data_IF_796891841511
#
_entry.id   IF_796891841511
#
_cell.length_a   1.000
_cell.length_b   1.000
_cell.length_c   1.000
_cell.angle_alpha   90.00
_cell.angle_beta   90.00
_cell.angle_gamma   90.00
#
_symmetry.space_group_name_H-M   'P 1'
#
loop_
_entity.id
_entity.type
_entity.pdbx_description
1 polymer ?
#
# COMPACT_ATOMS: atom_id res chain seq x y z
N UNK A 1 -15.50 0.66 5.51
CA UNK A 1 -14.97 1.23 7.03
C UNK A 1 -13.55 1.51 7.05
N UNK A 2 -13.33 2.86 7.77
CA UNK A 2 -11.33 2.77 7.35
C UNK A 2 -11.40 3.07 8.75
N UNK A 3 -9.87 2.68 8.87
CA UNK A 3 -8.87 2.69 10.04
C UNK A 3 -7.50 3.31 9.88
N UNK A 4 -6.88 3.94 10.06
CA UNK A 4 -5.45 4.48 10.14
C UNK A 4 -4.90 4.80 11.48
N UNK A 5 -3.60 3.82 11.61
CA UNK A 5 -3.17 3.81 12.57
C UNK A 5 -1.79 5.07 12.73
N UNK A 6 -1.53 6.17 13.39
CA UNK A 6 -0.42 6.85 13.03
C UNK A 6 0.39 7.39 14.72
N UNK A 7 1.58 7.17 15.05
CA UNK A 7 2.06 7.30 15.94
C UNK A 7 3.77 6.91 15.83
N UNK A 8 4.93 7.59 16.57
CA UNK A 8 5.92 7.43 16.48
C UNK A 8 6.58 6.21 16.33
N UNK A 9 7.90 6.40 15.59
CA UNK A 9 8.80 4.70 15.52
C UNK A 9 8.69 3.91 16.28
N UNK A 10 8.77 2.32 16.49
CA UNK A 10 8.78 1.75 17.52
C UNK A 10 7.65 1.75 18.10
N UNK A 11 6.14 2.59 18.21
CA UNK A 11 5.29 2.47 19.03
C UNK A 11 4.25 1.18 19.06
N UNK A 12 4.60 0.23 18.19
CA UNK A 12 3.91 -1.43 18.03
C UNK A 12 2.99 -0.94 16.82
N UNK A 13 2.79 -0.04 16.18
CA UNK A 13 1.54 0.41 15.29
C UNK A 13 1.18 -0.81 14.45
N UNK A 14 2.24 -1.23 13.22
CA UNK A 14 2.07 -2.72 12.61
C UNK A 14 2.01 -3.73 13.33
N UNK A 15 1.84 -3.72 14.44
CA UNK A 15 1.73 -4.92 15.37
C UNK A 15 0.10 -4.73 15.22
N UNK A 16 -0.21 -3.87 16.09
CA UNK A 16 -1.68 -3.36 16.18
C UNK A 16 -2.40 -3.63 14.67
N UNK A 17 -1.70 -2.81 13.62
CA UNK A 17 -2.32 -2.90 12.09
C UNK A 17 -3.04 -4.63 12.06
N UNK A 18 -1.61 -5.88 12.44
CA UNK A 18 -1.70 -7.00 12.12
C UNK A 18 -3.34 -7.44 12.66
N UNK A 19 -3.10 -7.39 14.13
CA UNK A 19 -3.80 -7.76 15.06
C UNK A 19 -5.76 -7.30 14.35
N UNK A 20 -5.68 -5.52 14.40
CA UNK A 20 -7.01 -5.01 13.69
C UNK A 20 -7.12 -5.95 12.92
N UNK A 21 -6.67 -6.17 11.55
CA UNK A 21 -6.82 -6.69 10.29
C UNK A 21 -7.58 -8.22 10.63
N UNK A 22 -6.82 -8.50 11.07
CA UNK A 22 -6.80 -10.10 11.71
C UNK A 22 -8.76 -10.02 12.30
N UNK A 23 -8.92 -9.16 13.47
CA UNK A 23 -9.99 -8.98 14.22
C UNK A 23 -11.28 -8.79 13.12
N UNK A 24 -11.09 -7.99 11.75
CA UNK A 24 -11.52 -7.41 10.72
C UNK A 24 -12.42 -8.35 10.20
N UNK A 25 -11.72 -8.84 9.86
CA UNK A 25 -12.05 -10.20 9.05
C UNK A 25 -12.33 -10.96 9.27
N UNK A 26 -12.12 -11.46 10.70
CA UNK A 26 -12.84 -12.79 11.61
C UNK A 26 -14.01 -12.01 11.63
N UNK A 27 -14.73 -10.79 11.48
CA UNK A 27 -15.97 -10.43 11.56
C UNK A 27 -16.40 -10.03 10.22
N UNK A 28 -15.78 -10.69 9.52
CA UNK A 28 -16.73 -10.65 8.17
C UNK A 28 -16.62 -9.43 7.04
N UNK A 29 -15.49 -8.02 7.57
CA UNK A 29 -14.89 -7.01 6.82
C UNK A 29 -14.45 -7.68 5.70
N UNK A 30 -14.86 -8.02 4.89
CA UNK A 30 -13.86 -9.09 3.61
C UNK A 30 -14.79 -8.09 2.41
N UNK A 31 -14.10 -8.06 1.23
CA UNK A 31 -12.04 -8.14 1.13
C UNK A 31 -12.08 -6.99 1.94
N UNK A 32 -10.62 -6.94 2.36
CA UNK A 32 -10.03 -5.60 3.48
C UNK A 32 -8.69 -4.91 2.49
N UNK A 33 -8.85 -4.47 2.49
CA UNK A 33 -7.33 -3.18 1.83
C UNK A 33 -6.13 -3.28 3.16
N UNK A 34 -5.40 -3.40 3.19
CA UNK A 34 -4.10 -3.11 4.19
C UNK A 34 -3.39 -2.36 3.53
N UNK A 35 -2.65 -1.05 3.98
CA UNK A 35 -1.71 0.04 2.98
C UNK A 35 -0.69 -0.23 4.87
N UNK A 36 0.73 -0.40 3.77
CA UNK A 36 1.91 -0.85 4.80
C UNK A 36 2.63 1.15 4.25
N UNK A 37 2.50 2.01 4.86
CA UNK A 37 3.15 3.54 4.75
C UNK A 37 4.10 3.35 5.31
N UNK A 38 4.64 1.99 5.91
CA UNK A 38 6.62 2.88 6.57
C UNK A 38 7.18 2.35 5.41
N UNK A 39 8.35 2.84 5.43
CA UNK A 39 9.35 2.58 4.89
C UNK A 39 9.96 0.93 4.68
N UNK A 40 9.56 0.23 5.91
CA UNK A 40 10.55 -1.13 6.67
C UNK A 40 9.54 -1.93 6.34
N UNK A 41 8.27 -1.75 5.29
CA UNK A 41 7.45 -2.94 5.02
C UNK A 41 7.52 -4.19 6.15
N UNK A 42 7.35 -4.09 7.02
CA UNK A 42 6.90 -4.90 7.89
C UNK A 42 5.40 -5.47 8.01
N UNK A 43 4.42 -4.76 7.75
CA UNK A 43 3.11 -5.41 8.02
C UNK A 43 2.73 -6.64 6.78
N UNK A 44 3.50 -7.01 5.70
CA UNK A 44 3.57 -8.29 4.89
C UNK A 44 3.85 -9.46 5.42
N UNK A 45 5.11 -9.61 6.06
CA UNK A 45 5.28 -10.48 6.62
C UNK A 45 4.33 -11.05 7.66
N UNK A 46 3.97 -10.01 8.67
CA UNK A 46 2.65 -9.91 9.53
C UNK A 46 1.70 -10.73 9.08
N UNK A 47 1.17 -10.61 8.03
CA UNK A 47 -0.08 -10.96 7.06
C UNK A 47 0.57 -12.30 6.40
N UNK A 48 1.62 -12.52 6.79
CA UNK A 48 2.25 -13.96 5.66
C UNK A 48 1.49 -13.79 4.03
N UNK A 49 1.91 -12.76 3.80
CA UNK A 49 1.72 -11.90 2.25
C UNK A 49 3.03 -11.46 1.59
N UNK A 50 3.18 -12.69 0.22
CA UNK A 50 4.40 -12.13 -0.30
C UNK A 50 4.22 -10.93 -1.33
N UNK A 51 5.16 -9.87 -1.33
CA UNK A 51 5.32 -8.79 -1.76
C UNK A 51 6.16 -8.67 -3.22
N UNK A 52 5.76 -8.58 -4.49
CA UNK A 52 6.78 -8.13 -5.75
C UNK A 52 7.32 -6.92 -5.75
N UNK A 53 6.35 -5.84 -5.55
CA UNK A 53 6.60 -5.26 -6.01
C UNK A 53 6.10 -3.65 -4.94
N UNK A 54 6.28 -3.04 -4.66
CA UNK A 54 5.95 -1.47 -4.11
C UNK A 54 5.50 -0.70 -5.00
N UNK A 55 5.11 0.39 -3.96
CA UNK A 55 4.56 1.57 -4.82
C UNK A 55 6.18 2.51 -4.85
N UNK A 56 7.06 2.59 -4.02
CA UNK A 56 8.68 3.32 -4.64
C UNK A 56 9.13 2.56 -5.18
N UNK A 57 8.90 1.13 -5.55
CA UNK A 57 9.60 0.24 -7.08
C UNK A 57 9.05 1.23 -8.25
N UNK A 58 7.21 1.23 -7.97
CA UNK A 58 6.89 2.06 -9.83
C UNK A 58 6.97 3.14 -9.90
N UNK A 59 7.17 4.21 -8.78
CA UNK A 59 7.85 5.60 -9.04
C UNK A 59 9.43 5.39 -9.34
N UNK A 60 10.07 4.81 -9.08
CA UNK A 60 11.63 4.59 -9.57
C UNK A 60 11.79 4.02 -10.64
N UNK A 61 10.74 3.01 -11.49
CA UNK A 61 10.95 2.93 -12.67
C UNK A 61 10.15 3.93 -13.57
N UNK A 62 9.35 4.89 -13.13
CA UNK A 62 8.43 5.82 -14.04
C UNK A 62 9.57 6.85 -14.52
N UNK A 63 10.39 7.20 -13.06
CA UNK A 63 11.46 8.01 -12.44
C UNK A 63 12.64 7.96 -14.03
N UNK A 64 13.45 6.29 -13.78
CA UNK A 64 13.61 6.43 -14.44
C UNK A 64 13.57 6.16 -16.36
N UNK A 65 12.81 6.44 -16.64
CA UNK A 65 11.88 7.18 -17.94
C UNK A 65 11.39 5.41 -18.65
N UNK A 66 10.94 4.16 -17.57
CA UNK A 66 10.59 2.96 -17.98
C UNK A 66 8.90 3.06 -18.51
N UNK A 67 8.43 4.04 -19.07
CA UNK A 67 7.37 4.83 -19.58
C UNK A 67 6.94 4.37 -21.21
N UNK A 68 5.85 2.69 -21.11
CA UNK A 68 5.94 2.78 -22.67
C UNK A 68 5.74 3.78 -23.29
N UNK A 69 5.77 4.16 -24.79
CA UNK A 69 5.92 4.78 -25.99
C UNK A 69 4.26 4.79 -26.13
N UNK A 70 3.66 5.59 -26.14
CA UNK A 70 2.09 5.81 -26.73
C UNK A 70 0.92 5.84 -24.99
N UNK A 71 1.71 5.43 -23.89
CA UNK A 71 1.18 5.88 -22.23
C UNK A 71 1.21 6.53 -21.78
N UNK A 72 0.35 6.98 -20.98
CA UNK A 72 0.54 8.43 -20.16
C UNK A 72 0.54 8.50 -18.75
N UNK A 73 1.61 8.68 -18.21
CA UNK A 73 2.09 8.76 -17.04
C UNK A 73 1.46 8.14 -16.09
N UNK A 74 0.20 9.00 -15.79
CA UNK A 74 -0.92 8.49 -15.25
C UNK A 74 -1.23 6.97 -14.90
N UNK A 75 -1.60 6.64 -16.38
CA UNK A 75 -2.76 5.48 -16.68
C UNK A 75 -1.22 4.39 -16.56
N UNK A 76 0.02 4.59 -17.10
CA UNK A 76 0.62 3.44 -16.90
C UNK A 76 1.54 3.61 -15.25
N UNK A 77 1.19 4.64 -14.26
CA UNK A 77 1.75 4.65 -12.82
C UNK A 77 -0.03 3.71 -12.36
N UNK A 78 -1.24 3.68 -12.57
CA UNK A 78 -2.25 3.28 -12.05
C UNK A 78 -2.27 1.48 -12.71
N UNK A 79 -2.00 1.39 -13.86
CA UNK A 79 -2.03 -0.20 -14.22
C UNK A 79 -0.55 -0.74 -13.60
N UNK A 80 0.35 -0.34 -12.47
CA UNK A 80 1.33 -0.84 -12.13
C UNK A 80 1.08 -0.84 -10.81
N UNK A 81 0.32 -0.04 -10.21
CA UNK A 81 -0.06 -0.27 -8.90
C UNK A 81 -0.72 -1.20 -8.62
N UNK A 82 -2.13 -1.34 -9.53
CA UNK A 82 -3.12 -2.74 -9.83
C UNK A 82 -2.10 -4.15 -9.68
N UNK A 83 -0.75 -4.22 -10.00
CA UNK A 83 -0.11 -5.17 -9.88
C UNK A 83 0.95 -5.33 -8.86
N UNK A 84 0.77 -4.04 -8.02
CA UNK A 84 1.74 -4.19 -7.21
C UNK A 84 0.90 -4.52 -5.94
N UNK A 85 -0.20 -4.68 -6.08
CA UNK A 85 -1.19 -5.31 -4.67
C UNK A 85 -0.84 -6.55 -4.58
N UNK A 86 -0.52 -7.01 -3.21
CA UNK A 86 -0.44 -8.28 -2.82
C UNK A 86 -1.82 -8.73 -2.44
N UNK A 87 -2.41 -9.62 -3.41
CA UNK A 87 -3.25 -10.15 -3.11
C UNK A 87 -3.81 -11.64 -2.52
N UNK A 88 -4.68 -11.29 -1.19
CA UNK A 88 -5.03 -12.73 -0.64
C UNK A 88 -6.25 -12.75 -0.08
N UNK A 89 -6.23 -14.45 -0.17
CA UNK A 89 -7.76 -14.61 0.74
C UNK A 89 -8.95 -13.47 0.55
N UNK A 90 -8.78 -12.61 1.82
CA UNK A 90 -9.19 -12.06 2.09
C UNK A 90 -9.35 -10.66 2.54
N UNK A 91 -7.22 -10.34 2.51
CA UNK A 91 -6.62 -9.31 2.65
C UNK A 91 -5.98 -9.32 1.43
N UNK A 92 -6.09 -8.08 1.01
CA UNK A 92 -4.88 -7.73 -0.36
C UNK A 92 -4.02 -6.38 0.45
N UNK A 93 -2.74 -6.52 0.43
CA UNK A 93 -1.73 -5.41 1.18
C UNK A 93 -1.46 -4.30 -0.53
N UNK A 94 -1.64 -3.36 0.39
CA UNK A 94 -0.23 -2.21 -0.84
C UNK A 94 0.72 -1.68 0.51
N UNK A 95 2.03 -1.67 0.19
CA UNK A 95 3.26 -1.43 0.34
C UNK A 95 3.77 -0.41 -0.31
N UNK A 96 3.95 0.41 0.24
CA UNK A 96 4.26 1.99 -0.04
C UNK A 96 6.20 1.61 -0.32
N UNK A 97 6.72 0.88 0.38
CA UNK A 97 8.24 0.78 0.53
C UNK A 97 9.03 2.34 0.89
N UNK A 98 10.52 2.20 1.12
CA UNK A 98 11.35 3.07 1.40
C UNK A 98 11.74 4.03 0.02
N UNK A 99 11.66 5.03 -0.18
CA UNK A 99 12.09 5.86 -1.40
C UNK A 99 13.51 5.16 -1.46
N UNK A 100 14.13 4.99 -2.73
CA UNK A 100 15.60 5.16 -2.90
C UNK A 100 15.94 6.26 -3.58
N UNK A 101 16.71 6.97 -2.49
CA UNK A 101 17.03 8.33 -2.92
C UNK A 101 16.67 9.57 -2.54
N UNK A 102 17.20 10.65 -3.00
CA UNK A 102 16.50 12.45 -2.76
C UNK A 102 15.47 12.34 -3.93
N UNK A 103 14.37 11.85 -2.80
CA UNK A 103 13.10 12.08 -3.84
C UNK A 103 12.20 12.59 -2.93
N UNK A 104 11.25 13.14 -3.44
CA UNK A 104 10.18 14.00 -2.85
C UNK A 104 9.30 13.27 -2.25
N UNK A 105 9.21 12.93 -0.85
CA UNK A 105 8.55 11.97 -0.09
C UNK A 105 6.47 12.40 -0.30
N UNK A 106 6.71 14.06 -0.49
CA UNK A 106 5.44 14.48 -1.02
C UNK A 106 4.86 13.93 -2.07
N UNK A 107 5.27 13.62 -3.45
CA UNK A 107 5.06 12.74 -4.66
C UNK A 107 4.53 12.18 -4.14
N UNK A 108 5.69 10.93 -3.57
CA UNK A 108 4.64 9.47 -3.14
C UNK A 108 3.27 9.61 -1.94
N UNK A 109 3.62 10.15 -1.52
CA UNK A 109 2.22 10.48 -0.24
C UNK A 109 0.88 11.56 -0.93
N UNK A 110 1.43 12.16 -1.92
CA UNK A 110 0.09 12.13 -3.14
C UNK A 110 -0.42 11.09 -3.70
N UNK A 111 0.57 10.36 -4.23
CA UNK A 111 0.04 9.38 -4.91
C UNK A 111 -0.37 8.10 -4.39
N UNK A 112 0.06 8.22 -2.91
CA UNK A 112 -0.59 7.15 -1.75
C UNK A 112 -2.17 7.38 -1.61
N UNK A 113 -2.20 8.98 -1.47
CA UNK A 113 -4.10 9.21 -1.42
C UNK A 113 -4.24 8.99 -2.84
N UNK A 114 -4.29 9.13 -3.98
CA UNK A 114 -5.11 8.83 -4.89
C UNK A 114 -4.98 7.42 -5.31
N UNK A 115 -4.49 6.74 -4.73
CA UNK A 115 -4.38 5.12 -4.62
C UNK A 115 -5.79 4.62 -3.87
N UNK A 116 -5.67 5.08 -2.21
CA UNK A 116 -6.54 4.72 -1.73
C UNK A 116 -7.46 5.10 -1.77
N UNK A 117 -8.00 6.41 -2.70
CA UNK A 117 -9.16 6.88 -2.96
C UNK A 117 -10.15 6.19 -4.19
N UNK A 118 -8.81 5.77 -4.95
CA UNK A 118 -9.40 4.46 -6.06
C UNK A 118 -9.95 3.81 -6.11
N UNK A 119 -8.94 3.00 -4.60
CA UNK A 119 -9.09 1.55 -4.43
C UNK A 119 -9.85 1.53 -3.44
N UNK A 120 -10.31 2.21 -2.45
CA UNK A 120 -11.41 2.04 -1.27
C UNK A 120 -12.62 1.66 -1.21
N UNK A 121 -12.70 1.74 -2.37
CA UNK A 121 -14.65 2.09 -3.22
C UNK A 121 -14.30 0.83 -3.69
N UNK A 122 -13.66 -0.98 -3.67
CA UNK A 122 -13.62 -1.92 -4.02
C UNK A 122 -14.18 -2.72 -2.80
N UNK A 123 -12.90 -2.22 -1.32
CA UNK A 123 -13.07 -2.74 -0.33
C UNK A 123 -13.67 -2.74 0.67
N UNK A 124 -14.91 -3.28 1.72
CA UNK A 124 -15.59 -3.22 3.11
C UNK A 124 -14.61 -2.69 3.77
N UNK A 125 -13.30 -3.06 4.25
CA UNK A 125 -12.72 -1.69 5.34
C UNK A 125 -11.18 -1.52 4.47
N UNK A 126 -10.75 -0.77 5.19
CA UNK A 126 -9.18 -0.18 4.71
C UNK A 126 -8.50 -0.33 5.99
N UNK A 127 -6.84 -0.26 6.15
CA UNK A 127 -6.50 -0.51 7.72
C UNK A 127 -5.27 0.32 6.83
N UNK A 128 -4.40 1.65 7.44
CA UNK A 128 -4.08 2.14 7.04
C UNK A 128 -2.52 2.17 7.89
N UNK A 129 -1.06 1.53 8.18
CA UNK A 129 -0.39 2.13 9.41
C UNK A 129 0.68 2.77 8.27
N UNK A 130 0.88 3.84 9.29
CA UNK A 130 1.79 4.80 8.89
C UNK A 130 2.49 5.42 10.10
#
# INVERSE_FOLDING_TARGET
MRLALAGKGGSGKTTLAALAINRLVGKGYRPLLAVDADPNANLAEALGLDVELTVADVLGEVTRGGLPVGLAKDDYISLRIHRALAEGEDVDLLVMGGPEGPGCYCYANNILRRLIDQLSGAYRAVVLDN
#
